data_IF_065472570768
#
_entry.id   IF_065472570768
#
_cell.length_a   1.000
_cell.length_b   1.000
_cell.length_c   1.000
_cell.angle_alpha   90.00
_cell.angle_beta   90.00
_cell.angle_gamma   90.00
#
_symmetry.space_group_name_H-M   'P 1'
#
loop_
_entity.id
_entity.type
_entity.pdbx_description
1 polymer ?
#
# COMPACT_ATOMS: atom_id res chain seq x y z
N UNK A 1 -4.99 20.47 32.98
CA UNK A 1 -4.60 19.20 32.57
C UNK A 1 -5.46 19.24 31.32
N UNK A 2 -5.14 19.58 29.88
CA UNK A 2 -6.24 18.86 29.37
C UNK A 2 -5.75 18.04 28.22
N UNK A 3 -6.39 16.97 28.77
CA UNK A 3 -6.41 15.59 28.12
C UNK A 3 -6.82 15.67 26.47
N UNK A 4 -6.08 15.85 25.39
CA UNK A 4 -6.11 15.85 23.81
C UNK A 4 -7.02 14.40 23.89
N UNK A 5 -7.89 14.40 23.58
CA UNK A 5 -8.58 13.48 22.92
C UNK A 5 -8.32 12.74 21.62
N UNK A 6 -7.83 11.82 21.74
CA UNK A 6 -6.67 11.28 20.64
C UNK A 6 -7.94 11.30 19.56
N UNK A 7 -7.34 12.23 18.33
CA UNK A 7 -8.50 12.33 16.91
C UNK A 7 -8.63 11.05 16.48
N UNK A 8 -9.86 10.91 15.85
CA UNK A 8 -9.96 9.49 15.06
C UNK A 8 -8.37 9.24 14.15
N UNK A 9 -8.12 7.95 14.24
CA UNK A 9 -6.90 7.66 13.36
C UNK A 9 -7.83 7.72 11.96
N UNK A 10 -6.23 8.82 11.32
CA UNK A 10 -6.38 8.96 9.99
C UNK A 10 -6.65 7.87 8.83
N UNK A 11 -7.81 7.62 8.61
CA UNK A 11 -7.82 6.69 7.19
C UNK A 11 -7.72 6.95 5.55
N UNK A 12 -6.61 6.09 5.26
CA UNK A 12 -6.05 6.21 3.49
C UNK A 12 -6.33 4.81 3.43
N UNK A 13 -6.67 5.57 1.65
CA UNK A 13 -6.42 4.17 0.48
C UNK A 13 -4.97 4.30 0.28
N UNK A 14 -4.54 3.02 -0.03
CA UNK A 14 -3.25 3.15 -0.57
C UNK A 14 -3.73 2.92 -2.11
N UNK A 15 -3.13 3.54 -2.97
CA UNK A 15 -3.21 3.81 -4.67
C UNK A 15 -2.53 2.85 -5.24
N UNK A 16 -2.56 2.37 -6.21
CA UNK A 16 -1.76 1.07 -7.35
C UNK A 16 -0.44 1.98 -7.14
N UNK A 17 0.09 3.82 -7.90
CA UNK A 17 1.22 4.39 -7.69
C UNK A 17 1.80 4.19 -6.47
N UNK A 18 1.47 4.27 -5.44
CA UNK A 18 2.31 4.49 -3.98
C UNK A 18 3.10 2.98 -3.77
N UNK A 19 2.08 1.69 -4.21
CA UNK A 19 2.35 0.56 -3.93
C UNK A 19 3.91 0.05 -4.41
N UNK A 20 3.38 0.16 -6.13
CA UNK A 20 4.30 0.38 -7.27
C UNK A 20 5.51 1.18 -6.75
N UNK A 21 5.15 2.30 -6.72
CA UNK A 21 6.64 3.03 -5.96
C UNK A 21 7.43 2.86 -5.02
N UNK A 22 6.61 2.29 -4.21
CA UNK A 22 6.98 2.11 -2.74
C UNK A 22 8.11 0.67 -3.09
N UNK A 23 7.61 -0.07 -3.82
CA UNK A 23 8.38 -1.69 -3.81
C UNK A 23 9.30 -1.13 -5.07
N UNK A 24 9.65 0.28 -6.17
CA UNK A 24 10.82 -0.14 -7.01
C UNK A 24 11.57 1.19 -7.00
N UNK A 25 10.64 2.16 -6.43
CA UNK A 25 11.65 3.98 -6.49
C UNK A 25 11.99 3.93 -4.89
N UNK A 26 11.41 4.01 -3.79
CA UNK A 26 11.29 4.33 -2.56
C UNK A 26 10.74 5.80 -2.64
N UNK A 27 11.38 6.78 -1.69
CA UNK A 27 11.05 7.76 -1.20
C UNK A 27 9.92 8.34 -0.71
N UNK A 28 8.97 8.79 -1.11
CA UNK A 28 7.94 9.39 -0.28
C UNK A 28 6.84 8.38 0.01
N UNK A 29 6.63 7.30 -1.05
CA UNK A 29 5.64 6.30 -0.89
C UNK A 29 6.21 4.99 -0.75
N UNK A 30 7.50 4.29 -0.62
CA UNK A 30 7.94 4.29 0.74
C UNK A 30 7.55 4.72 2.24
N UNK A 31 8.27 5.82 2.36
CA UNK A 31 7.68 6.29 3.85
C UNK A 31 6.28 5.77 3.99
N UNK A 32 5.25 6.34 3.62
CA UNK A 32 4.06 6.32 3.97
C UNK A 32 3.92 4.41 4.11
N UNK A 33 4.11 3.73 3.34
CA UNK A 33 4.28 2.41 3.54
C UNK A 33 4.97 2.01 5.28
N UNK A 34 5.96 2.54 5.51
CA UNK A 34 6.70 2.57 7.25
C UNK A 34 5.87 3.08 8.02
N UNK A 35 5.02 4.62 7.45
CA UNK A 35 4.10 4.69 8.38
C UNK A 35 2.76 4.22 8.98
N UNK A 36 2.59 3.27 7.96
CA UNK A 36 1.27 2.07 7.26
C UNK A 36 1.55 1.33 8.69
N UNK A 37 2.96 0.38 8.47
CA UNK A 37 3.58 -0.44 9.10
C UNK A 37 4.07 -0.06 10.56
N UNK A 38 4.02 1.07 11.27
CA UNK A 38 4.06 1.54 12.07
C UNK A 38 3.03 2.10 13.28
N UNK A 39 1.86 2.10 12.18
CA UNK A 39 0.16 1.82 12.92
C UNK A 39 -0.19 3.72 13.09
N UNK A 40 0.75 4.43 12.08
CA UNK A 40 0.63 5.74 12.48
C UNK A 40 -1.18 6.37 11.39
N UNK A 41 -1.22 5.22 10.46
CA UNK A 41 -2.48 5.27 9.72
C UNK A 41 -3.19 4.13 9.71
N UNK A 42 -4.45 4.20 9.26
CA UNK A 42 -5.24 3.42 9.34
C UNK A 42 -5.36 2.79 7.48
N UNK A 43 -4.75 2.03 7.25
CA UNK A 43 -4.77 1.34 5.59
C UNK A 43 -5.99 1.14 5.33
N UNK A 44 -6.29 1.34 3.95
CA UNK A 44 -7.42 0.60 2.87
C UNK A 44 -6.92 0.16 1.53
N UNK A 45 -7.45 -0.84 1.27
CA UNK A 45 -6.97 -1.39 -0.32
C UNK A 45 -8.21 -2.20 -0.56
N UNK A 46 -8.83 -1.50 -1.88
CA UNK A 46 -9.81 -2.47 -2.64
C UNK A 46 -8.84 -3.69 -3.45
N UNK A 47 -10.20 -4.67 -3.86
CA UNK A 47 -9.86 -5.84 -4.91
C UNK A 47 -9.73 -5.15 -6.40
N UNK A 48 -10.28 -3.81 -6.96
CA UNK A 48 -9.73 -3.64 -7.81
C UNK A 48 -8.20 -2.68 -7.94
N UNK A 49 -7.86 -1.77 -6.74
CA UNK A 49 -6.74 -1.89 -6.50
C UNK A 49 -5.22 -2.48 -6.19
N UNK A 50 -6.25 -3.89 -5.65
CA UNK A 50 -4.62 -5.39 -5.79
C UNK A 50 -4.74 -5.58 -7.50
N UNK A 51 -5.90 -5.72 -8.12
CA UNK A 51 -6.28 -6.18 -9.39
C UNK A 51 -5.25 -5.39 -10.21
N UNK A 52 -5.18 -4.02 -10.09
CA UNK A 52 -4.25 -3.36 -11.08
C UNK A 52 -3.13 -3.12 -10.75
N UNK A 53 -2.76 -3.23 -9.28
CA UNK A 53 -1.47 -3.72 -8.88
C UNK A 53 -0.85 -5.03 -9.26
N UNK A 54 -1.43 -6.12 -9.11
CA UNK A 54 -1.04 -7.17 -10.40
C UNK A 54 -0.69 -7.08 -11.17
N UNK A 55 -1.97 -6.68 -12.20
CA UNK A 55 -1.69 -6.50 -13.73
C UNK A 55 -0.10 -4.96 -13.83
N UNK A 56 -0.01 -4.18 -13.04
CA UNK A 56 1.10 -3.43 -13.54
C UNK A 56 2.44 -4.08 -13.52
N UNK A 57 2.54 -5.40 -12.42
CA UNK A 57 3.72 -6.16 -11.52
C UNK A 57 4.01 -6.85 -13.09
N UNK A 58 2.85 -7.59 -13.37
CA UNK A 58 3.55 -8.53 -14.92
C UNK A 58 3.62 -7.92 -15.54
N UNK A 59 2.64 -6.77 -16.33
CA UNK A 59 2.74 -6.22 -17.33
C UNK A 59 4.30 -5.34 -17.47
N UNK A 60 4.14 -4.58 -16.30
CA UNK A 60 5.45 -3.32 -16.56
C UNK A 60 6.93 -3.87 -16.07
N UNK A 61 6.35 -4.95 -15.11
CA UNK A 61 7.53 -5.36 -13.69
C UNK A 61 8.21 -6.68 -14.32
N UNK A 62 7.66 -7.45 -14.94
CA UNK A 62 8.27 -8.74 -15.48
C UNK A 62 7.90 -9.94 -14.89
N UNK A 63 6.53 -9.41 -13.38
CA UNK A 63 6.48 -10.55 -11.82
C UNK A 63 5.90 -11.95 -12.88
N UNK A 64 6.32 -12.77 -12.67
CA UNK A 64 6.22 -14.20 -12.92
C UNK A 64 4.62 -14.46 -12.60
N UNK A 65 3.27 -15.00 -12.82
CA UNK A 65 2.14 -15.47 -12.39
C UNK A 65 2.06 -16.28 -11.31
N UNK A 66 3.29 -17.30 -11.52
CA UNK A 66 3.30 -17.89 -10.29
C UNK A 66 3.69 -17.11 -8.82
N UNK A 67 4.40 -16.40 -9.07
CA UNK A 67 5.18 -15.43 -7.87
C UNK A 67 3.28 -14.20 -7.71
N UNK A 68 3.04 -13.86 -8.66
CA UNK A 68 1.82 -13.28 -8.17
C UNK A 68 0.43 -14.00 -7.72
N UNK A 69 0.36 -15.19 -7.94
CA UNK A 69 -0.78 -16.40 -7.62
C UNK A 69 -1.26 -16.44 -5.91
N UNK A 70 0.50 -15.83 -4.94
CA UNK A 70 0.45 -16.04 -3.74
C UNK A 70 0.20 -15.44 -2.83
N UNK A 71 -0.58 -14.18 -3.72
CA UNK A 71 -1.42 -12.98 -2.92
C UNK A 71 -2.67 -13.31 -2.04
N UNK A 72 -3.45 -14.10 -3.00
CA UNK A 72 -4.81 -14.35 -2.61
C UNK A 72 -5.40 -15.79 -1.55
N UNK A 73 -4.28 -16.42 -0.82
CA UNK A 73 -4.23 -17.17 0.05
C UNK A 73 -4.12 -17.19 1.52
#
# INVERSE_FOLDING_TARGET
>A
MISATPGNPLNIVLDTNIIISSIFFGGNPEKIIRLTLKKKFNPYISPPIINETLEVLYKKFSFSKELLNQVDK
#
